data_IF_560222933938
#
_entry.id   IF_560222933938
#
_cell.length_a   1.000
_cell.length_b   1.000
_cell.length_c   1.000
_cell.angle_alpha   90.00
_cell.angle_beta   90.00
_cell.angle_gamma   90.00
#
_symmetry.space_group_name_H-M   'P 1'
#
loop_
_entity.id
_entity.type
_entity.pdbx_description
1 polymer ?
#
# COMPACT_ATOMS: atom_id res chain seq x y z
N UNK A 1 28.64 32.91 12.11
CA UNK A 1 26.94 33.12 13.08
C UNK A 1 25.99 32.23 13.47
N UNK A 2 25.49 32.13 14.51
CA UNK A 2 24.99 31.07 15.32
C UNK A 2 23.27 30.97 14.91
N UNK A 3 22.98 29.92 14.59
CA UNK A 3 21.66 29.78 14.35
C UNK A 3 21.21 29.04 15.43
N UNK A 4 20.85 29.16 16.73
CA UNK A 4 20.80 28.77 17.29
C UNK A 4 18.88 28.13 17.69
N UNK A 5 18.58 27.01 17.38
CA UNK A 5 16.69 26.30 17.72
C UNK A 5 17.06 24.73 18.01
N UNK A 6 17.73 24.75 19.37
CA UNK A 6 17.62 24.03 20.11
C UNK A 6 16.86 23.92 21.26
N UNK A 7 15.41 23.54 20.49
CA UNK A 7 14.44 22.52 21.19
C UNK A 7 12.61 22.27 20.59
N UNK A 8 13.06 22.11 19.45
CA UNK A 8 12.16 21.37 18.70
C UNK A 8 12.64 20.34 18.04
N UNK A 9 13.69 19.89 18.30
CA UNK A 9 14.26 18.52 17.64
C UNK A 9 14.63 17.24 18.03
N UNK A 10 13.02 17.17 18.86
CA UNK A 10 13.21 15.57 19.48
C UNK A 10 11.49 14.68 18.85
N UNK A 11 10.75 15.85 18.58
CA UNK A 11 9.90 15.13 18.00
C UNK A 11 9.68 15.01 16.20
N UNK A 12 10.75 15.52 15.43
CA UNK A 12 11.01 15.17 14.09
C UNK A 12 11.69 14.19 13.53
N UNK A 13 12.54 13.66 14.30
CA UNK A 13 13.21 12.51 14.49
C UNK A 13 12.67 11.38 14.20
N UNK A 14 11.04 11.41 14.37
CA UNK A 14 10.31 10.24 14.31
C UNK A 14 9.50 9.88 12.73
N UNK A 15 9.43 11.56 12.15
CA UNK A 15 8.70 11.59 10.47
C UNK A 15 9.86 11.29 9.98
N UNK A 16 10.78 11.24 9.74
CA UNK A 16 12.00 11.14 8.63
C UNK A 16 12.52 9.92 8.42
N UNK A 17 11.75 8.64 8.98
CA UNK A 17 12.07 7.14 9.29
C UNK A 17 10.91 6.55 8.37
N UNK A 18 10.15 6.97 7.84
CA UNK A 18 9.08 6.31 7.15
C UNK A 18 9.36 6.83 5.50
N UNK A 19 10.57 6.33 5.50
CA UNK A 19 10.33 6.25 3.84
C UNK A 19 11.61 4.39 3.48
N UNK A 20 11.77 4.04 4.63
CA UNK A 20 11.52 2.48 4.15
C UNK A 20 10.33 2.35 3.48
N UNK A 21 10.27 2.05 2.33
CA UNK A 21 9.11 1.10 1.76
C UNK A 21 8.96 -0.15 2.44
N UNK A 22 8.00 -0.50 2.85
CA UNK A 22 7.66 -1.27 3.97
C UNK A 22 6.84 -2.54 3.38
N UNK A 23 7.79 -3.43 3.13
CA UNK A 23 7.89 -4.48 2.31
C UNK A 23 6.52 -5.16 2.47
N UNK A 24 6.19 -5.01 3.54
CA UNK A 24 4.43 -5.77 3.60
C UNK A 24 3.70 -4.62 3.25
N UNK A 25 3.67 -3.28 2.80
CA UNK A 25 3.08 -2.73 2.20
C UNK A 25 2.38 -3.04 0.87
N UNK A 26 3.49 -3.16 0.55
CA UNK A 26 3.75 -3.48 -1.52
C UNK A 26 2.99 -4.29 -1.70
N UNK A 27 3.52 -5.66 -0.49
CA UNK A 27 2.76 -6.90 -0.33
C UNK A 27 1.11 -6.85 -0.46
N UNK A 28 0.67 -6.27 0.49
CA UNK A 28 -0.76 -6.00 1.10
C UNK A 28 -1.21 -4.88 -0.49
N UNK A 29 -0.67 -4.51 -1.17
CA UNK A 29 -1.37 -3.70 -2.15
C UNK A 29 -1.43 -4.34 -3.35
N UNK A 30 -0.34 -5.08 -3.73
CA UNK A 30 -0.33 -6.02 -4.89
C UNK A 30 -1.76 -7.36 -4.66
N UNK A 31 -1.89 -8.08 -3.17
CA UNK A 31 -2.63 -8.72 -2.76
C UNK A 31 -3.96 -8.25 -2.78
N UNK A 32 -4.28 -7.32 -2.33
CA UNK A 32 -6.03 -6.51 -2.14
C UNK A 32 -6.13 -5.92 -4.21
N UNK A 33 -5.11 -5.69 -4.61
CA UNK A 33 -5.41 -4.64 -5.75
C UNK A 33 -6.29 -6.43 -7.23
N UNK A 34 -5.73 -7.33 -6.57
CA UNK A 34 -6.26 -8.70 -7.66
C UNK A 34 -7.79 -8.37 -7.55
N UNK A 35 -8.57 -7.74 -6.11
CA UNK A 35 -9.41 -8.01 -6.25
C UNK A 35 -10.52 -7.11 -7.33
N UNK A 36 -9.51 -5.75 -7.83
CA UNK A 36 -10.58 -5.11 -8.57
C UNK A 36 -10.85 -5.71 -9.64
N UNK A 37 -12.17 -5.43 -10.29
CA UNK A 37 -12.81 -6.18 -11.38
C UNK A 37 -13.53 -7.53 -11.43
N UNK A 38 -13.01 -7.86 -10.33
CA UNK A 38 -13.92 -9.05 -10.17
C UNK A 38 -15.42 -8.69 -9.65
N UNK A 39 -15.34 -7.73 -8.72
CA UNK A 39 -16.68 -7.20 -8.25
C UNK A 39 -17.59 -5.74 -9.35
N UNK A 40 -18.74 -5.98 -9.47
CA UNK A 40 -19.38 -5.17 -10.32
C UNK A 40 -20.02 -3.65 -9.28
N UNK A 41 -19.13 -3.66 -7.99
CA UNK A 41 -19.61 -2.82 -7.23
C UNK A 41 -18.37 -2.58 -6.15
N UNK A 42 -17.88 -1.21 -5.93
CA UNK A 42 -17.04 -0.38 -5.40
C UNK A 42 -17.07 -1.71 -3.86
N UNK A 43 -18.01 -1.32 -3.19
CA UNK A 43 -18.61 -2.19 -2.03
C UNK A 43 -18.12 -3.90 -2.16
N UNK A 44 -18.27 -4.75 -3.37
CA UNK A 44 -18.14 -5.85 -3.29
C UNK A 44 -16.69 -5.94 -3.49
N UNK A 45 -15.81 -5.17 -3.96
CA UNK A 45 -14.43 -5.29 -4.41
C UNK A 45 -13.60 -5.29 -3.12
N UNK A 46 -14.12 -3.65 -2.19
CA UNK A 46 -13.41 -3.53 -0.74
C UNK A 46 -13.68 -5.02 0.15
N UNK A 47 -14.99 -5.57 0.02
CA UNK A 47 -15.30 -7.02 0.52
C UNK A 47 -14.43 -8.14 0.23
N UNK A 48 -14.10 -8.01 -1.14
CA UNK A 48 -12.77 -8.98 -1.68
C UNK A 48 -11.76 -8.75 -0.92
N UNK A 49 -11.47 -7.23 -0.57
CA UNK A 49 -10.23 -6.80 -0.32
C UNK A 49 -10.20 -7.40 1.30
N UNK A 50 -11.03 -7.13 1.79
CA UNK A 50 -11.05 -7.89 3.64
C UNK A 50 -10.78 -9.05 3.44
N UNK A 51 -11.82 -9.91 2.44
CA UNK A 51 -11.80 -11.13 2.51
C UNK A 51 -9.97 -12.20 2.46
N UNK A 52 -9.41 -11.58 1.48
CA UNK A 52 -7.91 -11.72 1.28
C UNK A 52 -7.40 -11.65 2.27
N UNK A 53 -7.39 -10.58 3.23
CA UNK A 53 -6.95 -10.22 4.37
C UNK A 53 -6.77 -11.15 5.53
N UNK A 54 -8.16 -11.80 5.52
CA UNK A 54 -8.93 -12.77 6.47
C UNK A 54 -7.64 -13.83 6.44
N UNK A 55 -7.15 -13.95 5.18
CA UNK A 55 -6.24 -15.24 5.47
C UNK A 55 -4.85 -15.31 5.20
N UNK A 56 -4.44 -14.05 5.62
CA UNK A 56 -3.33 -13.62 6.29
C UNK A 56 -2.73 -14.23 7.85
N UNK A 57 -3.63 -14.73 8.66
CA UNK A 57 -3.15 -15.36 9.72
C UNK A 57 -2.97 -13.69 10.53
N UNK A 58 -1.84 -14.22 11.65
CA UNK A 58 -1.44 -12.38 12.37
C UNK A 58 -1.01 -11.12 12.19
N UNK A 59 -0.81 -11.30 10.82
CA UNK A 59 -0.86 -9.99 10.14
C UNK A 59 -2.02 -9.28 9.40
N UNK A 60 -3.25 -10.25 9.41
CA UNK A 60 -4.79 -9.75 9.60
C UNK A 60 -5.03 -8.03 9.29
N UNK A 61 -4.86 -7.70 10.66
CA UNK A 61 -5.08 -6.99 11.55
C UNK A 61 -4.22 -4.96 10.95
N UNK A 62 -3.26 -5.31 10.49
CA UNK A 62 -2.37 -4.91 9.51
C UNK A 62 -2.86 -4.59 8.17
N UNK A 63 -3.23 -5.56 7.59
CA UNK A 63 -3.49 -5.86 6.23
C UNK A 63 -5.12 -4.70 6.04
N UNK A 64 -5.71 -4.96 7.40
CA UNK A 64 -7.60 -4.46 7.45
C UNK A 64 -7.12 -3.17 7.02
N UNK A 65 -6.30 -2.36 8.49
CA UNK A 65 -5.57 -1.12 8.20
C UNK A 65 -5.21 -0.49 7.36
N UNK A 66 -4.26 -1.87 6.25
CA UNK A 66 -3.87 -1.07 4.84
C UNK A 66 -5.05 -0.76 4.06
N UNK A 67 -5.96 -1.63 3.76
CA UNK A 67 -7.17 -1.38 2.87
C UNK A 67 -7.66 -0.05 3.67
N UNK A 68 -8.30 0.17 4.92
CA UNK A 68 -8.64 1.32 5.04
C UNK A 68 -7.74 2.51 4.89
N UNK A 69 -6.77 2.55 4.91
CA UNK A 69 -5.97 4.06 4.89
C UNK A 69 -5.84 4.22 2.66
N UNK A 70 -5.94 2.77 2.23
CA UNK A 70 -5.58 3.25 0.80
C UNK A 70 -6.23 2.58 -0.08
N UNK A 71 -7.72 1.65 0.27
CA UNK A 71 -8.80 1.74 -1.05
C UNK A 71 -9.22 2.76 -1.87
N UNK A 72 -9.32 3.89 -1.36
CA UNK A 72 -10.00 5.17 -1.69
C UNK A 72 -8.86 5.54 -2.72
N UNK A 73 -7.44 5.44 -2.93
CA UNK A 73 -6.64 5.72 -3.84
C UNK A 73 -6.63 4.95 -4.66
N UNK A 74 -6.60 3.37 -4.25
CA UNK A 74 -6.20 2.43 -5.29
C UNK A 74 -7.28 2.33 -6.34
N UNK A 75 -8.98 2.75 -5.97
CA UNK A 75 -9.62 3.01 -6.79
C UNK A 75 -9.57 4.57 -7.50
N UNK A 76 -9.23 5.33 -7.03
CA UNK A 76 -8.99 6.73 -8.13
C UNK A 76 -8.20 5.99 -8.97
N UNK A 77 -6.88 5.63 -8.82
CA UNK A 77 -5.92 4.75 -10.10
C UNK A 77 -6.93 4.09 -10.95
N UNK A 78 -7.53 2.82 -10.44
CA UNK A 78 -7.97 2.17 -11.57
C UNK A 78 -9.10 2.87 -12.16
N UNK A 79 -10.17 3.64 -11.30
CA UNK A 79 -10.93 4.31 -12.07
C UNK A 79 -10.50 5.51 -13.47
N UNK A 80 -9.22 5.58 -12.99
CA UNK A 80 -8.52 6.61 -13.85
C UNK A 80 -7.42 5.62 -15.16
N UNK A 81 -7.82 4.50 -14.93
CA UNK A 81 -7.33 3.93 -16.23
C UNK A 81 -5.91 3.36 -15.68
N UNK A 82 -5.65 3.01 -14.90
CA UNK A 82 -4.31 2.47 -14.01
C UNK A 82 -4.50 1.45 -14.25
N UNK A 83 -3.83 0.33 -14.97
CA UNK A 83 -3.51 -1.06 -15.17
C UNK A 83 -3.18 -1.43 -13.66
N UNK A 84 -4.18 -2.46 -13.47
CA UNK A 84 -3.91 -3.03 -12.02
C UNK A 84 -2.73 -3.54 -11.33
N UNK A 85 -1.76 -3.84 -12.27
CA UNK A 85 0.25 -4.18 -11.98
C UNK A 85 0.94 -2.91 -11.44
N UNK A 86 0.09 -1.69 -12.45
CA UNK A 86 1.04 -0.67 -12.02
C UNK A 86 0.47 0.11 -10.74
N UNK A 87 -0.60 -0.02 -10.24
CA UNK A 87 -1.45 0.52 -9.04
C UNK A 87 -0.52 0.80 -7.78
N UNK A 88 0.11 -0.07 -7.66
CA UNK A 88 0.99 -0.19 -6.22
C UNK A 88 2.70 0.13 -6.54
N UNK A 89 2.75 0.36 -7.60
CA UNK A 89 4.18 1.23 -8.42
C UNK A 89 3.84 2.74 -8.14
N UNK A 90 2.33 3.45 -8.76
CA UNK A 90 2.06 4.70 -8.81
C UNK A 90 1.66 5.09 -7.47
N UNK A 91 1.57 3.98 -6.67
CA UNK A 91 1.22 4.89 -5.14
C UNK A 91 2.74 4.78 -4.32
N UNK A 92 3.66 4.55 -5.03
CA UNK A 92 5.15 4.70 -4.27
C UNK A 92 5.12 3.42 -3.23
N UNK A 93 4.61 2.41 -3.69
CA UNK A 93 4.18 1.29 -2.25
C UNK A 93 5.16 0.34 -2.55
N UNK A 94 4.83 0.11 -3.74
CA UNK A 94 6.41 -0.83 -4.52
C UNK A 94 7.65 -0.35 -5.09
N UNK A 95 8.53 0.13 -4.46
CA UNK A 95 9.79 0.42 -4.96
C UNK A 95 10.17 -0.18 -6.38
N UNK A 96 11.08 -0.64 -6.84
CA UNK A 96 11.82 -1.20 -7.80
C UNK A 96 12.14 -2.73 -7.58
N UNK A 97 11.10 -3.34 -7.51
CA UNK A 97 11.17 -4.79 -6.71
C UNK A 97 10.86 -5.70 -8.04
N UNK A 98 12.04 -4.90 -9.50
CA UNK A 98 11.95 -5.99 -10.34
C UNK A 98 13.38 -6.42 -10.06
N UNK A 99 13.80 -6.99 -9.05
CA UNK A 99 14.85 -8.21 -8.48
C UNK A 99 14.16 -9.29 -8.17
N UNK A 100 13.38 -10.10 -8.68
CA UNK A 100 12.77 -11.26 -7.50
C UNK A 100 11.51 -11.67 -7.59
N UNK A 101 10.70 -11.41 -8.53
CA UNK A 101 9.23 -11.97 -8.66
C UNK A 101 8.59 -12.26 -10.10
N UNK A 102 10.17 -12.11 -11.32
CA UNK A 102 9.32 -12.17 -12.32
C UNK A 102 10.22 -13.58 -13.32
N UNK A 103 9.61 -14.60 -12.62
CA UNK A 103 10.39 -15.72 -13.60
C UNK A 103 8.68 -16.15 -14.00
N UNK A 104 8.00 -15.59 -14.80
CA UNK A 104 7.47 -16.34 -16.14
C UNK A 104 7.87 -17.59 -16.95
N UNK A 105 7.95 -19.22 -16.70
CA UNK A 105 8.18 -19.93 -17.44
C UNK A 105 7.21 -19.99 -18.18
#
# INVERSE_FOLDING_TARGET
>A
MAFRAASLGLLIACVSLVAAQDIMTCMFCEVVTEELGKEASALGTIQGMFRRCSRMGLVKPVCDRFIADYAKRIFALARGGVPTPLICEELNLCGNRRSNSKNPL
#
